data_IF_764368606085
#
_entry.id   IF_764368606085
#
_cell.length_a   1.000
_cell.length_b   1.000
_cell.length_c   1.000
_cell.angle_alpha   90.00
_cell.angle_beta   90.00
_cell.angle_gamma   90.00
#
_symmetry.space_group_name_H-M   'P 1'
#
loop_
_entity.id
_entity.type
_entity.pdbx_description
1 polymer ?
#
# COMPACT_ATOMS: atom_id res chain seq x y z
N UNK A 1 -7.46 -2.23 11.83
CA UNK A 1 -5.90 -1.76 10.89
C UNK A 1 -6.33 0.19 10.63
N UNK A 2 -4.82 0.21 10.28
CA UNK A 2 -5.25 1.92 9.83
C UNK A 2 -4.92 1.52 8.22
N UNK A 3 -5.53 2.62 7.33
CA UNK A 3 -5.55 1.96 6.07
C UNK A 3 -5.49 3.63 5.53
N UNK A 4 -4.83 4.14 4.48
CA UNK A 4 -4.65 5.40 3.91
C UNK A 4 -4.32 4.98 2.48
N UNK A 5 -5.48 4.60 1.73
CA UNK A 5 -5.33 4.06 -0.13
C UNK A 5 -5.25 5.21 -1.05
N UNK A 6 -4.64 4.84 -2.35
CA UNK A 6 -5.00 5.60 -3.11
C UNK A 6 -6.13 6.03 -3.53
N UNK A 7 -6.06 7.29 -3.99
CA UNK A 7 -7.88 7.61 -4.41
C UNK A 7 -7.59 8.72 -5.97
N UNK A 8 -8.38 8.39 -6.34
CA UNK A 8 -8.72 8.71 -7.55
C UNK A 8 -7.77 10.60 -7.88
N UNK A 9 -7.96 11.18 -6.60
CA UNK A 9 -7.22 12.19 -5.91
C UNK A 9 -6.01 12.09 -6.49
N UNK A 10 -5.47 11.33 -5.39
CA UNK A 10 -4.27 10.64 -5.09
C UNK A 10 -3.71 9.70 -5.55
N UNK A 11 -3.41 9.21 -7.00
CA UNK A 11 -3.56 7.76 -7.24
C UNK A 11 -1.89 6.82 -6.52
N UNK A 12 -1.06 7.94 -6.37
CA UNK A 12 0.24 7.33 -5.82
C UNK A 12 0.25 7.50 -3.94
N UNK A 13 -0.94 7.42 -3.36
CA UNK A 13 -1.38 7.93 -1.91
C UNK A 13 -0.85 9.45 -1.68
N UNK A 14 -1.05 9.91 -0.31
CA UNK A 14 -1.01 11.26 0.28
C UNK A 14 0.17 11.46 0.84
N UNK A 15 0.39 9.86 1.59
CA UNK A 15 1.59 10.07 3.08
C UNK A 15 3.03 10.03 1.89
N UNK A 16 3.96 10.48 2.46
CA UNK A 16 5.00 10.42 2.27
C UNK A 16 5.97 9.45 2.63
N UNK A 17 6.58 8.39 2.16
CA UNK A 17 7.42 6.98 1.84
C UNK A 17 8.08 7.66 2.97
N UNK A 18 9.13 8.28 3.03
CA UNK A 18 10.25 8.35 3.52
C UNK A 18 10.38 9.03 5.13
N UNK A 19 9.07 9.71 5.33
CA UNK A 19 9.22 10.35 6.77
C UNK A 19 7.60 10.62 7.40
N UNK A 20 6.49 9.78 6.75
CA UNK A 20 5.56 9.74 7.27
C UNK A 20 5.08 7.90 7.26
N UNK A 21 5.07 6.89 6.18
CA UNK A 21 4.90 5.96 6.16
C UNK A 21 6.22 4.79 6.56
N UNK A 22 7.17 4.50 6.13
CA UNK A 22 8.90 4.05 6.62
C UNK A 22 9.22 4.19 8.22
N UNK A 23 8.60 5.45 9.37
CA UNK A 23 8.43 5.82 10.14
C UNK A 23 7.19 4.70 11.21
N UNK A 24 6.31 4.72 10.41
CA UNK A 24 5.25 4.25 10.95
C UNK A 24 5.20 3.00 10.84
N UNK A 25 5.41 2.10 9.76
CA UNK A 25 5.59 0.78 9.46
C UNK A 25 7.03 0.42 10.15
N UNK A 26 7.86 1.05 10.43
CA UNK A 26 9.04 0.38 11.24
C UNK A 26 8.15 0.05 12.78
N UNK A 27 7.90 1.28 13.08
CA UNK A 27 7.09 0.89 14.65
C UNK A 27 6.09 -0.35 14.77
N UNK A 28 4.88 -0.54 13.81
CA UNK A 28 3.96 -0.95 13.79
C UNK A 28 4.75 -2.58 13.50
N UNK A 29 5.39 -2.79 12.27
CA UNK A 29 6.50 -4.37 12.78
C UNK A 29 7.18 -4.39 13.60
N UNK A 30 7.72 -3.80 14.27
CA UNK A 30 8.43 -3.95 15.74
C UNK A 30 7.78 -4.53 16.89
N UNK A 31 5.95 -3.78 16.73
CA UNK A 31 4.89 -4.50 17.47
C UNK A 31 4.52 -5.91 17.26
N UNK A 32 5.03 -6.38 16.25
CA UNK A 32 4.70 -7.97 15.05
C UNK A 32 3.05 -7.18 14.48
N UNK A 33 3.13 -6.18 14.44
CA UNK A 33 2.05 -6.26 12.92
C UNK A 33 2.54 -5.66 12.08
N UNK A 34 1.95 -5.48 10.50
CA UNK A 34 2.29 -5.70 9.08
C UNK A 34 2.33 -4.29 8.75
N UNK A 35 3.08 -4.00 8.10
CA UNK A 35 2.54 -2.99 7.32
C UNK A 35 2.76 -3.06 5.54
N UNK A 36 2.29 -2.52 4.92
CA UNK A 36 1.78 -2.28 3.19
C UNK A 36 1.46 -1.31 2.49
N UNK A 37 2.20 -1.20 1.33
CA UNK A 37 1.46 -0.33 0.12
C UNK A 37 0.12 -0.90 0.05
N UNK A 38 -0.29 -2.06 0.06
CA UNK A 38 -1.39 -2.71 -0.72
C UNK A 38 -0.96 -3.82 -1.67
N UNK A 39 0.61 -3.82 -2.38
CA UNK A 39 1.09 -4.73 -2.87
C UNK A 39 2.04 -5.28 -2.36
N UNK A 40 2.96 -4.85 -1.66
CA UNK A 40 4.48 -4.59 -1.10
C UNK A 40 4.33 -4.29 0.17
N UNK A 41 5.35 -5.06 0.91
CA UNK A 41 5.78 -4.68 2.14
C UNK A 41 6.26 -3.45 2.16
N UNK A 42 5.82 -1.92 2.94
CA UNK A 42 6.25 -0.64 2.93
C UNK A 42 7.72 -0.45 3.23
N UNK A 43 8.39 -1.29 3.87
CA UNK A 43 9.95 -0.82 4.14
C UNK A 43 10.96 -1.89 2.94
N UNK A 44 9.70 -1.98 2.14
CA UNK A 44 10.97 -2.62 1.33
C UNK A 44 10.93 -1.67 0.10
N UNK A 45 10.16 -1.06 0.05
CA UNK A 45 10.67 0.04 -1.23
C UNK A 45 11.48 1.00 -1.19
N UNK A 46 12.01 0.91 -2.32
CA UNK A 46 13.26 1.97 -2.73
C UNK A 46 12.62 3.03 -2.59
N UNK A 47 13.10 4.32 -2.02
CA UNK A 47 12.70 5.76 -2.19
C UNK A 47 13.54 6.79 -3.57
N UNK A 48 12.74 6.83 -4.59
CA UNK A 48 12.85 7.79 -5.72
C UNK A 48 13.34 8.88 -5.54
N UNK A 49 12.36 9.39 -4.54
CA UNK A 49 12.71 10.90 -4.28
C UNK A 49 12.19 10.90 -2.57
N UNK A 50 12.77 12.59 -2.16
CA UNK A 50 12.74 12.92 -0.86
C UNK A 50 10.79 13.02 -0.25
N UNK A 51 10.42 13.47 -1.56
CA UNK A 51 8.77 13.87 -1.14
C UNK A 51 8.03 12.50 -1.57
N UNK A 52 8.42 11.05 -2.05
CA UNK A 52 7.61 10.41 -2.63
C UNK A 52 6.19 10.00 -1.92
N UNK A 53 5.21 9.72 -2.52
CA UNK A 53 3.68 9.18 -1.86
C UNK A 53 3.39 7.87 -1.79
N UNK A 54 3.26 7.32 -0.75
CA UNK A 54 3.45 5.76 -0.44
C UNK A 54 1.47 5.14 0.07
N UNK A 55 0.65 4.47 -0.82
CA UNK A 55 -0.92 4.15 -0.30
C UNK A 55 -0.14 3.62 1.61
N UNK A 56 -0.75 3.29 2.34
CA UNK A 56 -0.26 2.89 3.87
C UNK A 56 -1.38 2.09 4.73
N UNK A 57 -1.18 0.58 4.55
CA UNK A 57 -2.17 -0.25 5.33
C UNK A 57 -1.31 -0.69 6.49
N UNK A 58 -2.07 -0.63 7.50
CA UNK A 58 -0.63 -0.92 9.06
C UNK A 58 -1.79 -1.33 9.94
N UNK A 59 -1.09 -2.72 10.52
CA UNK A 59 -1.79 -2.40 12.09
C UNK A 59 -1.54 -4.39 12.24
N UNK A 60 -2.80 -4.85 12.56
CA UNK A 60 -2.72 -7.08 12.35
C UNK A 60 -2.53 -7.39 11.56
N UNK A 61 -1.52 -8.42 11.89
CA UNK A 61 -1.43 -9.08 10.15
C UNK A 61 -2.77 -9.36 9.62
N UNK A 62 -3.14 -10.43 10.12
CA UNK A 62 -4.71 -10.83 9.52
C UNK A 62 -5.40 -9.82 8.49
N UNK A 63 -5.32 -8.48 8.92
CA UNK A 63 -6.23 -7.63 8.59
C UNK A 63 -5.60 -6.66 7.21
N UNK A 64 -4.22 -6.63 8.00
CA UNK A 64 -3.46 -6.07 6.22
C UNK A 64 -3.36 -6.52 5.60
N UNK A 65 -3.27 -8.16 5.68
CA UNK A 65 -3.49 -9.23 4.32
C UNK A 65 -4.69 -9.25 3.97
N UNK A 66 -5.79 -9.11 4.96
CA UNK A 66 -6.69 -9.57 3.93
C UNK A 66 -7.63 -8.26 3.17
N UNK A 67 -6.42 -6.74 3.30
CA UNK A 67 -7.09 -5.52 2.56
C UNK A 67 -6.28 -5.68 1.83
N UNK A 68 -4.72 -6.59 1.44
CA UNK A 68 -4.03 -6.80 0.02
C UNK A 68 -4.84 -8.02 -0.74
N UNK A 69 -5.43 -8.69 -0.41
CA UNK A 69 -6.33 -9.62 -0.97
C UNK A 69 -7.49 -9.29 -1.87
N UNK A 70 -7.82 -8.30 -1.08
CA UNK A 70 -8.99 -7.75 -1.54
C UNK A 70 -8.75 -6.81 -2.76
N UNK A 71 -7.38 -5.76 -2.70
CA UNK A 71 -6.90 -5.06 -4.02
C UNK A 71 -6.13 -6.24 -4.36
N UNK A 72 -5.60 -6.98 -4.42
CA UNK A 72 -5.63 -8.46 -5.59
C UNK A 72 -6.42 -8.70 -6.49
N UNK A 73 -7.51 -8.69 -5.75
CA UNK A 73 -8.47 -9.41 -6.66
C UNK A 73 -9.19 -8.68 -7.61
N UNK A 74 -9.83 -6.94 -7.22
CA UNK A 74 -10.07 -6.14 -7.32
C UNK A 74 -9.05 -5.64 -9.19
N UNK A 75 -7.65 -6.15 -8.66
CA UNK A 75 -6.80 -5.81 -9.87
C UNK A 75 -7.43 -7.02 -10.90
N UNK A 76 -7.52 -7.84 -10.58
CA UNK A 76 -7.72 -9.19 -11.55
C UNK A 76 -9.06 -9.07 -12.38
N UNK A 77 -10.05 -8.38 -11.72
CA UNK A 77 -10.99 -7.87 -12.36
C UNK A 77 -11.40 -6.81 -13.00
N UNK A 78 -10.61 -6.14 -12.99
CA UNK A 78 -9.81 -4.68 -14.03
C UNK A 78 -9.37 -4.91 -15.59
N UNK A 79 -8.41 -6.43 -15.06
CA UNK A 79 -7.82 -7.01 -16.06
C UNK A 79 -8.33 -7.53 -17.35
N UNK A 80 -9.40 -8.11 -17.36
CA UNK A 80 -10.03 -8.28 -18.42
C UNK A 80 -10.48 -7.58 -19.92
N UNK A 81 -10.46 -5.69 -19.70
CA UNK A 81 -11.28 -5.52 -20.19
C UNK A 81 -9.94 -4.75 -21.49
N UNK A 82 -8.81 -4.32 -21.05
CA UNK A 82 -7.86 -4.12 -21.81
C UNK A 82 -7.34 -4.77 -22.88
N UNK A 83 -8.21 -6.26 -23.26
CA UNK A 83 -7.43 -6.73 -24.47
C UNK A 83 -8.13 -6.76 -25.61
N UNK A 84 -9.37 -6.18 -25.95
CA UNK A 84 -10.19 -6.20 -27.37
C UNK A 84 -10.02 -4.56 -27.67
N UNK A 85 -8.81 -4.22 -28.58
CA UNK A 85 -8.49 -3.02 -29.44
C UNK A 85 -7.35 -3.25 -29.96
N UNK A 86 -6.72 -3.85 -31.37
CA UNK A 86 -6.33 -4.20 -32.05
C UNK A 86 -7.02 -4.13 -33.19
#
# INVERSE_FOLDING_TARGET
IYIYPATAKSPSGKLRLMYECNPLAFIVEQAGGRSSDGHRRTLDIEPKTAHERCPVFIGSQELVEQAEEFIAREQENEAPAATVAA
#
